data_IF_083254280880
#
_entry.id   IF_083254280880
#
_cell.length_a   1.000
_cell.length_b   1.000
_cell.length_c   1.000
_cell.angle_alpha   90.00
_cell.angle_beta   90.00
_cell.angle_gamma   90.00
#
_symmetry.space_group_name_H-M   'P 1'
#
loop_
_entity.id
_entity.type
_entity.pdbx_description
1 polymer ?
#
# COMPACT_ATOMS: atom_id res chain seq x y z
N UNK A 1 -20.06 -39.05 37.72
CA UNK A 1 -20.28 -38.23 37.52
C UNK A 1 -19.34 -37.02 37.51
N UNK A 2 -18.82 -36.53 36.79
CA UNK A 2 -17.15 -36.02 36.66
C UNK A 2 -17.82 -34.45 35.38
N UNK A 3 -18.04 -33.63 35.99
CA UNK A 3 -18.29 -32.53 34.30
C UNK A 3 -17.10 -32.00 34.31
N UNK A 4 -16.54 -31.92 33.29
CA UNK A 4 -15.00 -31.43 32.85
C UNK A 4 -15.47 -30.01 32.62
N UNK A 5 -15.96 -28.76 33.00
CA UNK A 5 -15.54 -27.54 32.60
C UNK A 5 -14.36 -27.36 31.76
N UNK A 6 -14.24 -27.26 30.36
CA UNK A 6 -12.98 -26.33 29.66
C UNK A 6 -13.39 -25.18 29.71
N UNK A 7 -12.25 -24.17 30.10
CA UNK A 7 -12.45 -23.06 30.08
C UNK A 7 -12.32 -22.22 28.47
N UNK A 8 -13.35 -21.81 28.27
CA UNK A 8 -13.02 -21.35 26.64
C UNK A 8 -12.31 -19.82 26.95
N UNK A 9 -11.27 -20.17 26.03
CA UNK A 9 -9.85 -19.44 25.94
C UNK A 9 -10.48 -17.97 24.93
N UNK A 10 -11.31 -16.91 25.54
CA UNK A 10 -11.71 -15.42 24.80
C UNK A 10 -9.94 -15.11 24.09
N UNK A 11 -9.99 -15.78 22.77
CA UNK A 11 -8.66 -14.89 21.82
C UNK A 11 -9.10 -13.72 21.20
N UNK A 12 -9.59 -13.27 21.64
CA UNK A 12 -10.05 -12.27 20.34
C UNK A 12 -8.80 -11.11 20.24
N UNK A 13 -8.26 -10.65 21.29
CA UNK A 13 -7.12 -9.57 21.15
C UNK A 13 -6.48 -9.91 20.44
N UNK A 14 -5.63 -11.32 19.98
CA UNK A 14 -5.11 -11.56 19.08
C UNK A 14 -5.41 -11.51 17.38
N UNK A 15 -6.47 -11.83 16.90
CA UNK A 15 -6.88 -11.87 15.90
C UNK A 15 -7.46 -10.37 15.29
N UNK A 16 -7.29 -9.78 15.91
CA UNK A 16 -7.56 -8.26 15.31
C UNK A 16 -6.08 -7.87 14.99
N UNK A 17 -5.01 -7.72 15.93
CA UNK A 17 -3.80 -7.77 15.39
C UNK A 17 -2.95 -8.35 14.68
N UNK A 18 -3.24 -9.40 14.37
CA UNK A 18 -2.92 -10.52 13.20
C UNK A 18 -3.29 -9.98 11.64
N UNK A 19 -4.43 -9.47 11.87
CA UNK A 19 -5.50 -9.17 10.39
C UNK A 19 -5.07 -7.55 9.97
N UNK A 20 -4.78 -6.64 11.26
CA UNK A 20 -4.34 -5.75 10.55
C UNK A 20 -2.96 -5.70 10.09
N UNK A 21 -1.77 -7.02 10.78
CA UNK A 21 -0.81 -6.43 10.10
C UNK A 21 -0.89 -7.31 8.72
N UNK A 22 -1.44 -8.73 8.52
CA UNK A 22 -1.54 -9.48 7.24
C UNK A 22 -1.97 -8.10 6.21
N UNK A 23 -3.07 -7.12 6.68
CA UNK A 23 -3.55 -5.95 5.59
C UNK A 23 -2.27 -4.99 5.47
N UNK A 24 -1.35 -4.80 6.53
CA UNK A 24 -0.16 -3.78 6.02
C UNK A 24 1.05 -4.46 4.79
N UNK A 25 0.89 -5.41 5.19
CA UNK A 25 1.45 -6.39 4.08
C UNK A 25 1.55 -6.71 2.93
N UNK A 26 0.14 -6.96 2.91
CA UNK A 26 -0.83 -6.74 1.24
C UNK A 26 -0.86 -5.43 0.96
N UNK A 27 -1.07 -4.17 1.69
CA UNK A 27 -1.05 -2.60 1.48
C UNK A 27 0.62 -2.28 0.65
N UNK A 28 1.74 -3.15 1.66
CA UNK A 28 2.98 -2.86 1.25
C UNK A 28 3.86 -3.52 -0.33
N UNK A 29 3.01 -5.04 -0.13
CA UNK A 29 3.24 -5.65 -1.42
C UNK A 29 2.85 -5.00 -2.75
N UNK A 30 1.10 -4.04 -2.50
CA UNK A 30 0.51 -3.43 -3.63
C UNK A 30 1.44 -2.54 -3.91
N UNK A 31 2.05 -1.83 -3.12
CA UNK A 31 2.72 -0.22 -3.35
C UNK A 31 4.38 -0.47 -3.94
N UNK A 32 4.71 -2.20 -3.90
CA UNK A 32 5.76 -2.28 -4.30
C UNK A 32 7.49 -1.58 -3.61
N UNK A 33 8.22 -1.59 -4.67
CA UNK A 33 9.60 -0.63 -4.52
C UNK A 33 9.02 0.51 -4.66
N UNK A 34 7.82 1.34 -4.66
CA UNK A 34 7.62 2.66 -4.49
C UNK A 34 8.07 3.43 -3.62
N UNK A 35 9.12 4.34 -3.12
CA UNK A 35 9.52 5.11 -2.28
C UNK A 35 9.52 6.20 -3.10
N UNK A 36 9.25 7.43 -1.98
CA UNK A 36 9.74 8.81 -2.71
C UNK A 36 11.40 8.57 -3.27
N UNK A 37 11.42 9.58 -4.67
CA UNK A 37 12.40 9.90 -5.27
C UNK A 37 12.53 8.11 -6.57
N UNK A 38 11.98 7.53 -5.60
CA UNK A 38 12.19 6.31 -7.25
C UNK A 38 11.49 7.04 -8.63
N UNK A 39 12.42 5.74 -9.40
CA UNK A 39 11.82 6.26 -10.89
C UNK A 39 11.69 4.91 -10.99
N UNK A 40 10.35 4.62 -11.86
CA UNK A 40 9.79 3.56 -12.75
C UNK A 40 8.98 3.54 -13.53
N UNK A 41 9.25 2.38 -14.83
CA UNK A 41 8.57 2.37 -16.07
C UNK A 41 7.40 1.52 -15.86
N UNK A 42 6.16 1.75 -16.55
CA UNK A 42 5.31 1.07 -17.38
C UNK A 42 4.58 1.13 -18.69
N UNK A 43 3.64 0.66 -18.69
CA UNK A 43 3.10 0.64 -19.90
C UNK A 43 2.13 2.23 -20.26
N UNK A 44 2.24 2.66 -18.97
CA UNK A 44 1.37 3.98 -18.73
C UNK A 44 2.32 5.19 -18.84
N UNK A 45 3.66 4.92 -18.75
CA UNK A 45 4.88 5.77 -19.05
C UNK A 45 6.11 5.78 -18.06
N UNK A 46 6.83 6.34 -17.87
CA UNK A 46 7.96 6.91 -16.50
C UNK A 46 7.96 7.98 -15.68
N UNK A 47 7.47 7.54 -14.59
CA UNK A 47 7.44 8.12 -13.51
C UNK A 47 7.76 8.09 -12.02
N UNK A 48 8.60 9.49 -11.89
CA UNK A 48 8.98 9.71 -9.97
C UNK A 48 8.19 9.95 -9.38
N UNK A 49 8.01 8.99 -7.97
CA UNK A 49 7.37 8.91 -7.19
C UNK A 49 7.44 10.29 -5.88
N UNK A 50 7.15 10.65 -6.02
CA UNK A 50 7.05 12.04 -5.06
C UNK A 50 6.44 11.59 -3.33
N UNK A 51 5.70 11.72 -3.27
CA UNK A 51 4.95 10.70 -2.16
C UNK A 51 4.17 9.37 -1.97
N UNK A 52 4.24 8.69 -1.06
CA UNK A 52 3.27 7.45 -0.99
C UNK A 52 2.74 7.87 0.89
N UNK A 53 1.51 7.21 0.82
CA UNK A 53 0.32 8.03 1.52
C UNK A 53 -0.59 6.40 2.11
N UNK A 54 -0.17 6.34 3.27
CA UNK A 54 -0.91 4.96 3.51
C UNK A 54 -1.91 5.44 4.70
N UNK A 55 -2.06 6.53 5.04
CA UNK A 55 -3.31 6.91 5.75
C UNK A 55 -4.24 6.55 5.10
N UNK A 56 -5.29 5.70 5.36
CA UNK A 56 -7.18 5.34 5.11
C UNK A 56 -7.35 6.00 4.59
N UNK A 57 -7.77 7.06 5.68
CA UNK A 57 -8.76 8.54 5.53
C UNK A 57 -8.10 9.59 4.29
N UNK A 58 -7.13 9.75 4.18
CA UNK A 58 -6.40 10.63 3.19
C UNK A 58 -6.05 9.67 2.43
N UNK A 59 -6.22 8.38 1.84
CA UNK A 59 -5.60 7.81 0.82
C UNK A 59 -7.01 7.64 -0.12
N UNK A 60 -8.37 7.82 0.68
CA UNK A 60 -9.38 7.54 0.00
C UNK A 60 -10.18 8.95 -0.06
N UNK A 61 -9.91 9.68 0.72
CA UNK A 61 -10.07 11.63 0.31
C UNK A 61 -9.16 12.04 -1.33
N UNK A 62 -8.29 12.00 -1.12
CA UNK A 62 -7.23 12.10 -2.07
C UNK A 62 -7.74 11.38 -3.59
N UNK A 63 -7.81 10.20 -3.22
CA UNK A 63 -8.19 9.25 -4.78
C UNK A 63 -10.23 8.97 -4.61
N UNK A 64 -11.14 9.60 -4.08
CA UNK A 64 -12.24 9.80 -4.20
C UNK A 64 -12.98 8.45 -3.99
N UNK A 65 -12.48 7.08 -3.46
CA UNK A 65 -12.06 5.56 -3.27
C UNK A 65 -12.51 5.37 -2.28
N UNK A 66 -13.12 4.76 -1.33
CA UNK A 66 -13.52 4.19 -0.26
C UNK A 66 -12.33 3.17 0.22
N UNK A 67 -12.23 2.51 -1.05
CA UNK A 67 -11.47 1.37 -1.28
C UNK A 67 -9.95 1.24 -1.17
N UNK A 68 -9.85 2.67 -1.40
CA UNK A 68 -8.67 3.56 -1.54
C UNK A 68 -7.37 2.94 -0.06
N UNK A 69 -6.60 1.89 -0.32
CA UNK A 69 -5.79 1.51 1.00
C UNK A 69 -4.80 2.98 1.11
N UNK A 70 -4.05 3.36 0.14
CA UNK A 70 -2.69 4.12 -0.61
C UNK A 70 -2.99 4.97 -1.39
N UNK A 71 -2.39 6.23 -1.59
CA UNK A 71 -1.98 6.92 -2.43
C UNK A 71 -0.38 7.31 -2.86
N UNK A 72 -0.22 7.31 -4.10
CA UNK A 72 1.15 7.59 -4.72
C UNK A 72 1.19 8.47 -5.47
N UNK A 73 1.77 9.95 -5.08
CA UNK A 73 1.54 11.18 -5.66
C UNK A 73 2.80 10.88 -6.72
N UNK A 74 2.97 10.68 -7.72
CA UNK A 74 3.90 10.77 -8.73
C UNK A 74 3.93 12.06 -9.55
N UNK A 75 5.53 11.58 -10.43
CA UNK A 75 5.49 13.08 -11.68
C UNK A 75 5.50 12.00 -12.67
N UNK A 76 5.50 12.39 -13.59
CA UNK A 76 5.47 12.02 -15.22
C UNK A 76 6.31 13.04 -15.79
N UNK A 77 7.53 12.20 -15.77
CA UNK A 77 8.89 12.53 -16.62
C UNK A 77 9.05 13.47 -17.95
N UNK A 78 8.30 12.80 -18.54
CA UNK A 78 7.79 13.78 -20.03
C UNK A 78 7.09 14.81 -19.89
N UNK A 79 6.53 14.76 -19.43
CA UNK A 79 4.82 15.65 -19.33
C UNK A 79 5.19 16.36 -18.14
N UNK A 80 5.98 16.42 -17.06
CA UNK A 80 6.57 16.76 -15.74
C UNK A 80 4.69 17.88 -14.72
N UNK A 81 3.77 16.67 -15.30
CA UNK A 81 2.42 17.01 -14.44
C UNK A 81 2.41 15.97 -13.28
N UNK A 82 1.67 16.25 -12.21
CA UNK A 82 1.84 15.41 -10.91
C UNK A 82 0.65 14.77 -10.93
N UNK A 83 0.09 13.91 -10.19
CA UNK A 83 -0.87 13.14 -10.13
C UNK A 83 -0.74 12.07 -8.86
N UNK A 84 -2.20 11.22 -8.92
CA UNK A 84 -2.32 10.59 -7.61
C UNK A 84 -2.53 9.06 -8.20
N UNK A 85 -2.32 7.61 -7.88
CA UNK A 85 -2.37 7.40 -7.91
C UNK A 85 -2.67 6.16 -7.52
N UNK A 86 -3.70 4.82 -7.12
CA UNK A 86 -4.13 4.06 -6.55
C UNK A 86 -3.84 2.74 -7.05
N UNK A 87 -2.56 2.73 -8.11
CA UNK A 87 -2.74 1.39 -8.94
C UNK A 87 -1.71 0.31 -8.26
N UNK A 88 -2.27 -1.11 -8.30
CA UNK A 88 -1.16 -2.10 -7.39
C UNK A 88 0.05 -2.24 -8.19
N UNK A 89 1.34 -2.60 -7.42
CA UNK A 89 2.46 -2.48 -8.24
C UNK A 89 2.36 -4.29 -9.20
N UNK A 90 2.99 -4.12 -9.98
CA UNK A 90 2.76 -5.73 -10.86
C UNK A 90 4.27 -6.22 -11.17
N UNK A 91 3.93 -7.32 -12.25
CA UNK A 91 5.68 -7.49 -12.52
C UNK A 91 5.45 -6.90 -13.89
N UNK A 92 4.70 -6.25 -14.43
CA UNK A 92 5.12 -5.23 -15.49
C UNK A 92 5.35 -4.22 -15.02
N UNK A 93 5.74 -3.46 -14.44
CA UNK A 93 5.97 -1.80 -13.65
C UNK A 93 7.95 -2.54 -13.49
N UNK A 94 8.32 -1.48 -13.79
CA UNK A 94 9.82 -1.85 -13.38
C UNK A 94 10.74 -0.35 -12.78
N UNK A 95 11.39 -1.06 -11.91
CA UNK A 95 12.13 0.13 -11.66
C UNK A 95 13.33 0.49 -12.45
N UNK A 96 13.31 1.85 -12.70
CA UNK A 96 14.58 2.50 -13.61
C UNK A 96 16.12 3.00 -12.45
N UNK A 97 15.44 3.47 -11.53
CA UNK A 97 16.48 4.38 -10.48
C UNK A 97 15.99 4.02 -9.40
N UNK A 98 16.28 2.84 -8.12
CA UNK A 98 16.36 3.08 -6.73
C UNK A 98 16.24 4.12 -6.34
N UNK A 99 16.02 4.82 -4.80
CA UNK A 99 16.54 5.72 -4.22
C UNK A 99 17.24 4.32 -2.84
N UNK A 100 18.79 4.97 -2.62
CA UNK A 100 19.47 4.18 -1.43
C UNK A 100 19.25 4.92 -0.53
N UNK A 101 18.46 4.21 0.46
CA UNK A 101 18.38 4.54 2.05
C UNK A 101 19.93 4.73 2.41
#
# INVERSE_FOLDING_TARGET
MQNRIRPVQHSTTTTLGQADEALRRVTAAQIGPRTPGTVYDNASGTFEVRAVITDLTEARRILKRNAARFAVLVRDIHAGTEHYTGATWTGSDRVLKAVTL
#
